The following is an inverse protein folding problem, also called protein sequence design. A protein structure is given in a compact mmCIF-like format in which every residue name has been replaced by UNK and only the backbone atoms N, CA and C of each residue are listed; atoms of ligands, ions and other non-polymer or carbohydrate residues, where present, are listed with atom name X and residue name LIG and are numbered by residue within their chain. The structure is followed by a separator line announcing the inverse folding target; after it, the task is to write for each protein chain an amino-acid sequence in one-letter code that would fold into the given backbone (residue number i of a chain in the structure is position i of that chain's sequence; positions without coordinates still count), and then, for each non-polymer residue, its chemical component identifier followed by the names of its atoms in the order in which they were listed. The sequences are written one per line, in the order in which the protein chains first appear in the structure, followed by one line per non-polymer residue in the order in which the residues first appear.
data_IF_717122357167
#
_entry.id   IF_717122357167
#
_cell.length_a   1.000
_cell.length_b   1.000
_cell.length_c   1.000
_cell.angle_alpha   90.00
_cell.angle_beta   90.00
_cell.angle_gamma   90.00
#
_symmetry.space_group_name_H-M   'P 1'
#
loop_
_entity.id
_entity.type
_entity.pdbx_description
1 polymer ?
#
# COMPACT_ATOMS: atom_id res chain seq x y z
N UNK A 1 9.21 -10.83 -10.94
CA UNK A 1 7.98 -10.24 -10.33
C UNK A 1 7.71 -11.19 -9.08
N UNK A 2 6.75 -12.66 -9.73
CA UNK A 2 5.86 -13.03 -8.78
C UNK A 2 7.24 -13.75 -7.67
N UNK A 3 8.12 -13.59 -7.67
CA UNK A 3 9.55 -14.41 -6.84
C UNK A 3 9.59 -13.53 -5.05
N UNK A 4 9.63 -12.25 -5.37
CA UNK A 4 9.72 -11.35 -4.14
C UNK A 4 8.13 -11.46 -3.88
N UNK A 5 7.29 -11.49 -4.57
CA UNK A 5 5.82 -11.06 -3.12
C UNK A 5 5.67 -12.43 -2.58
N UNK A 6 5.58 -13.56 -3.27
CA UNK A 6 5.97 -14.82 -3.10
C UNK A 6 7.21 -15.32 -1.82
N UNK A 7 7.80 -14.55 -1.64
CA UNK A 7 9.03 -14.44 -0.43
C UNK A 7 8.19 -13.57 0.28
N UNK A 8 7.78 -12.42 0.22
CA UNK A 8 7.15 -11.42 1.19
C UNK A 8 6.28 -11.59 1.96
N UNK A 9 5.07 -12.98 1.32
CA UNK A 9 4.12 -13.33 2.25
C UNK A 9 4.22 -14.78 2.82
N UNK A 10 5.60 -15.48 2.60
CA UNK A 10 5.61 -16.69 3.44
C UNK A 10 5.62 -16.72 4.64
N UNK A 11 5.34 -15.17 5.92
CA UNK A 11 5.08 -15.44 6.80
C UNK A 11 3.51 -16.01 6.92
N UNK A 12 2.98 -15.41 6.42
CA UNK A 12 1.32 -15.18 5.91
C UNK A 12 0.94 -16.68 5.77
N UNK A 13 1.46 -17.18 4.77
CA UNK A 13 1.34 -18.40 4.29
C UNK A 13 1.60 -19.55 5.54
N UNK A 14 2.92 -19.60 6.14
CA UNK A 14 3.65 -20.22 7.04
C UNK A 14 2.48 -20.84 8.12
N UNK A 15 1.66 -19.42 8.75
CA UNK A 15 0.43 -19.54 9.74
C UNK A 15 -0.65 -19.31 9.27
N UNK A 16 -1.29 -19.06 8.36
CA UNK A 16 -2.45 -19.47 7.98
C UNK A 16 -2.76 -20.22 6.87
N UNK A 17 -2.38 -20.59 5.35
CA UNK A 17 -2.25 -21.19 4.64
C UNK A 17 -2.31 -22.87 4.99
N UNK A 18 -1.16 -23.10 5.39
CA UNK A 18 -0.63 -24.13 5.61
C UNK A 18 -1.57 -25.12 6.88
N UNK A 19 -2.06 -24.16 8.31
CA UNK A 19 -2.43 -25.25 9.03
C UNK A 19 -4.14 -25.30 8.31
N UNK A 20 -4.61 -24.55 7.49
CA UNK A 20 -6.06 -24.47 6.95
C UNK A 20 -6.30 -25.49 5.95
N UNK A 21 -4.76 -26.25 4.83
CA UNK A 21 -4.75 -27.21 4.59
C UNK A 21 -4.83 -28.54 4.94
N UNK A 22 -3.57 -28.36 6.32
CA UNK A 22 -4.21 -29.88 7.06
C UNK A 22 -5.79 -30.17 7.93
N UNK A 23 -5.95 -28.92 8.15
CA UNK A 23 -7.48 -28.99 9.03
C UNK A 23 -8.22 -29.60 7.76
N UNK A 24 -8.21 -29.02 6.42
CA UNK A 24 -8.92 -29.45 5.22
C UNK A 24 -8.85 -31.00 4.72
N UNK A 25 -7.28 -31.43 5.01
CA UNK A 25 -6.85 -32.57 4.45
C UNK A 25 -7.46 -33.62 5.19
N UNK A 26 -7.78 -33.88 6.49
CA UNK A 26 -8.66 -34.62 7.67
C UNK A 26 -9.83 -35.31 7.20
N UNK A 27 -10.74 -34.41 6.25
CA UNK A 27 -11.66 -35.37 6.03
C UNK A 27 -12.63 -34.97 5.80
N UNK A 28 -13.28 -35.31 7.35
CA UNK A 28 -15.03 -34.73 7.63
C UNK A 28 -14.86 -33.08 8.02
N UNK A 29 -15.32 -32.35 7.58
CA UNK A 29 -15.58 -31.41 7.89
C UNK A 29 -16.83 -30.69 8.83
N UNK A 30 -16.72 -31.35 10.05
CA UNK A 30 -17.68 -30.52 11.04
C UNK A 30 -17.94 -29.42 11.24
N UNK A 31 -18.73 -29.02 12.36
CA UNK A 31 -18.74 -28.06 12.71
C UNK A 31 -17.18 -27.24 13.64
N UNK A 32 -16.86 -28.03 14.34
CA UNK A 32 -15.54 -27.97 15.20
C UNK A 32 -14.51 -27.37 14.18
N UNK A 33 -14.42 -27.95 13.05
CA UNK A 33 -13.18 -28.25 11.96
C UNK A 33 -13.63 -26.12 11.54
N UNK A 34 -14.99 -26.28 11.00
CA UNK A 34 -15.38 -24.54 10.45
C UNK A 34 -15.09 -23.90 11.72
N UNK A 35 -15.17 -24.00 12.87
CA UNK A 35 -14.82 -22.69 13.53
C UNK A 35 -13.12 -22.82 13.90
N UNK A 36 -12.30 -23.41 13.74
CA UNK A 36 -11.17 -23.92 13.78
C UNK A 36 -10.89 -22.78 12.50
N UNK A 37 -11.22 -23.34 11.38
CA UNK A 37 -10.94 -22.42 10.17
C UNK A 37 -11.15 -20.90 9.88
N UNK A 38 -12.36 -20.41 10.78
CA UNK A 38 -13.22 -18.89 10.91
C UNK A 38 -11.58 -18.25 11.87
N UNK A 39 -11.44 -19.03 12.78
CA UNK A 39 -9.96 -18.71 13.68
C UNK A 39 -8.95 -18.11 13.15
N UNK A 40 -8.68 -19.00 12.47
CA UNK A 40 -7.32 -18.92 10.99
C UNK A 40 -7.70 -18.25 10.00
N UNK A 41 -8.84 -17.71 9.93
CA UNK A 41 -9.26 -16.58 8.57
C UNK A 41 -8.92 -15.47 9.09
N UNK A 42 -9.45 -15.28 10.49
CA UNK A 42 -9.35 -14.02 11.61
C UNK A 42 -7.92 -13.62 11.59
N UNK A 43 -7.00 -14.30 12.52
CA UNK A 43 -5.88 -14.71 12.32
C UNK A 43 -4.98 -13.89 11.20
N UNK A 44 -5.81 -14.11 10.07
CA UNK A 44 -4.64 -13.38 8.92
C UNK A 44 -5.32 -12.29 8.36
N UNK A 45 -6.11 -11.51 9.83
CA UNK A 45 -6.95 -10.28 8.90
C UNK A 45 -7.15 -10.16 7.92
N UNK A 46 -8.31 -11.21 7.25
CA UNK A 46 -8.82 -11.40 5.87
C UNK A 46 -10.34 -10.38 6.19
N UNK A 47 -10.62 -9.70 7.11
CA UNK A 47 -11.91 -9.25 7.54
C UNK A 47 -12.97 -9.99 7.92
N UNK A 48 -14.31 -9.59 8.40
CA UNK A 48 -14.91 -9.92 9.10
C UNK A 48 -15.99 -10.22 8.08
N UNK A 49 -16.26 -9.40 7.24
CA UNK A 49 -17.30 -10.00 5.67
C UNK A 49 -16.49 -11.17 5.29
N UNK A 50 -15.26 -10.87 4.31
CA UNK A 50 -14.73 -11.90 3.85
C UNK A 50 -14.48 -13.77 4.86
N UNK A 51 -14.44 -13.38 5.54
CA UNK A 51 -14.64 -14.40 6.85
C UNK A 51 -15.92 -15.02 6.85
N UNK A 52 -16.50 -14.41 7.06
CA UNK A 52 -18.14 -14.76 7.26
C UNK A 52 -18.82 -15.44 5.98
N UNK A 53 -18.59 -14.96 5.04
CA UNK A 53 -18.71 -15.58 3.13
C UNK A 53 -18.44 -16.58 3.34
N UNK A 54 -17.08 -16.88 3.24
CA UNK A 54 -16.09 -18.10 3.55
C UNK A 54 -16.92 -19.15 4.63
N UNK A 55 -17.08 -19.14 5.99
CA UNK A 55 -17.57 -19.94 6.78
C UNK A 55 -19.28 -20.61 6.20
N UNK A 56 -19.81 -19.52 5.55
CA UNK A 56 -21.00 -19.76 5.12
C UNK A 56 -21.38 -21.00 4.27
N UNK A 57 -20.03 -20.54 2.36
CA UNK A 57 -20.04 -21.08 1.90
C UNK A 57 -19.27 -22.82 2.17
N UNK A 58 -18.26 -22.70 3.08
CA UNK A 58 -17.92 -24.27 3.89
C UNK A 58 -19.38 -25.03 4.60
N UNK A 59 -20.16 -24.55 5.53
CA UNK A 59 -21.36 -24.88 5.91
C UNK A 59 -22.30 -25.27 5.11
N UNK A 60 -22.36 -24.64 3.73
CA UNK A 60 -23.37 -25.18 2.61
C UNK A 60 -22.43 -26.45 1.63
N UNK A 61 -21.12 -26.75 2.47
CA UNK A 61 -20.83 -27.55 1.80
C UNK A 61 -19.83 -27.45 0.52
N UNK A 62 -19.40 -26.36 0.16
CA UNK A 62 -18.28 -25.97 -0.91
C UNK A 62 -17.28 -26.58 -0.48
N UNK A 63 -16.33 -26.55 -2.03
CA UNK A 63 -14.86 -26.97 -1.37
C UNK A 63 -14.94 -28.61 -1.11
N UNK A 64 -16.01 -29.07 -0.77
CA UNK A 64 -16.17 -30.64 -0.52
C UNK A 64 -15.79 -31.43 -1.54
N UNK A 65 -16.05 -31.10 -2.84
CA UNK A 65 -16.13 -32.16 -4.20
C UNK A 65 -15.39 -31.35 -5.25
N UNK A 66 -14.43 -30.27 -4.74
CA UNK A 66 -13.71 -29.57 -6.49
C UNK A 66 -12.51 -30.11 -5.94
N UNK A 67 -11.93 -30.45 -7.40
CA UNK A 67 -10.44 -30.57 -7.78
C UNK A 67 -9.09 -29.66 -7.00
N UNK A 68 -9.99 -28.52 -6.80
CA UNK A 68 -9.04 -27.45 -5.78
C UNK A 68 -9.07 -27.48 -4.32
N UNK A 69 -10.20 -27.88 -3.81
CA UNK A 69 -10.52 -27.60 -2.21
C UNK A 69 -10.56 -26.02 -1.60
N UNK A 70 -10.46 -26.30 -0.32
CA UNK A 70 -10.29 -25.03 0.49
C UNK A 70 -9.75 -23.61 -0.64
N UNK A 71 -8.32 -24.25 -0.74
CA UNK A 71 -7.73 -23.01 -2.05
C UNK A 71 -8.72 -22.20 -3.13
N UNK A 72 -9.80 -23.39 -3.56
CA UNK A 72 -9.95 -22.99 -4.58
C UNK A 72 -11.27 -22.12 -4.49
N UNK A 73 -12.11 -22.56 -2.84
CA UNK A 73 -12.71 -21.99 -2.31
C UNK A 73 -12.63 -20.08 -1.84
N UNK A 74 -11.15 -20.06 -1.19
CA UNK A 74 -10.30 -19.08 -0.76
C UNK A 74 -10.59 -18.06 -1.83
N UNK A 75 -10.03 -18.38 -3.22
CA UNK A 75 -9.63 -17.79 -4.17
C UNK A 75 -10.67 -17.43 -5.00
N UNK A 76 -11.76 -17.57 -5.04
CA UNK A 76 -13.24 -17.76 -5.16
C UNK A 76 -13.90 -16.29 -4.69
N UNK A 77 -13.98 -16.76 -3.55
CA UNK A 77 -14.54 -15.47 -2.73
C UNK A 77 -13.70 -14.33 -2.82
N UNK A 78 -12.27 -14.46 -2.28
CA UNK A 78 -11.34 -13.59 -2.23
C UNK A 78 -11.30 -12.36 -3.54
N UNK A 79 -11.18 -13.56 -5.13
CA UNK A 79 -10.98 -12.02 -6.06
C UNK A 79 -12.48 -11.62 -6.14
N UNK A 80 -14.03 -12.34 -5.60
CA UNK A 80 -15.32 -11.21 -6.22
C UNK A 80 -15.13 -9.82 -4.95
N UNK A 81 -14.37 -10.16 -3.48
CA UNK A 81 -14.58 -9.53 -3.00
C UNK A 81 -13.71 -8.33 -3.56
N UNK A 82 -12.34 -8.58 -4.05
CA UNK A 82 -11.60 -7.43 -4.22
C UNK A 82 -11.26 -7.35 -6.10
N UNK A 83 -12.85 -7.58 -6.34
CA UNK A 83 -13.09 -7.08 -8.20
C UNK A 83 -14.30 -5.89 -7.89
N UNK A 84 -14.53 -5.37 -6.76
CA UNK A 84 -15.25 -4.40 -6.79
C UNK A 84 -14.39 -3.12 -6.58
N UNK A 85 -13.21 -2.91 -6.59
CA UNK A 85 -12.14 -1.63 -6.60
C UNK A 85 -12.02 -1.40 -7.97
N UNK A 86 -12.02 0.07 -8.09
CA UNK A 86 -11.73 0.34 -9.97
C UNK A 86 -10.17 -0.09 -9.76
N UNK A 87 -9.96 0.27 -11.44
CA UNK A 87 -8.36 -0.42 -12.20
C UNK A 87 -7.85 1.56 -11.67
N UNK A 88 -6.92 1.22 -11.13
CA UNK A 88 -6.30 2.52 -11.14
C UNK A 88 -5.75 3.35 -12.44
N UNK A 89 -6.19 4.86 -12.87
CA UNK A 89 -6.20 5.18 -13.76
C UNK A 89 -5.50 6.43 -13.60
N UNK A 90 -4.10 6.34 -14.06
CA UNK A 90 -3.13 7.52 -13.76
C UNK A 90 -3.63 9.26 -14.27
N UNK A 91 -3.60 10.55 -12.99
CA UNK A 91 -4.69 11.49 -13.78
C UNK A 91 -3.46 11.76 -15.19
N UNK A 92 -3.92 12.42 -15.85
CA UNK A 92 -3.51 13.46 -17.18
C UNK A 92 -2.52 14.33 -16.85
N UNK A 93 -1.77 14.59 -17.44
CA UNK A 93 -0.47 16.02 -17.34
C UNK A 93 0.73 15.62 -16.79
N UNK A 94 1.54 16.33 -16.79
CA UNK A 94 3.17 16.44 -17.07
C UNK A 94 3.84 17.55 -16.19
N UNK A 95 5.10 17.83 -15.53
CA UNK A 95 5.45 15.79 -15.06
C UNK A 95 4.04 15.18 -14.04
N UNK A 96 4.06 14.22 -14.00
CA UNK A 96 3.40 13.46 -13.12
C UNK A 96 4.15 14.04 -11.62
N UNK A 97 3.21 14.29 -10.51
CA UNK A 97 3.31 14.54 -8.72
C UNK A 97 2.50 13.57 -7.94
N UNK A 98 3.70 12.90 -7.57
CA UNK A 98 2.92 12.08 -6.46
C UNK A 98 3.48 12.80 -4.87
N UNK A 99 1.77 12.64 -4.48
CA UNK A 99 2.16 13.03 -3.07
C UNK A 99 2.27 11.93 -2.23
N UNK A 100 3.19 11.52 -1.40
CA UNK A 100 3.10 10.44 -0.76
C UNK A 100 2.67 10.66 0.76
N UNK A 101 1.14 10.64 1.39
CA UNK A 101 1.10 10.44 2.95
C UNK A 101 0.52 9.64 2.96
N UNK A 102 0.38 9.70 4.84
CA UNK A 102 0.19 8.24 5.60
C UNK A 102 0.88 8.74 7.31
N UNK A 103 0.25 7.69 8.25
CA UNK A 103 0.50 8.25 9.41
C UNK A 103 2.59 8.01 9.57
N UNK A 104 3.10 7.99 10.35
CA UNK A 104 4.67 7.68 10.89
C UNK A 104 4.64 6.75 11.62
N UNK A 105 5.92 6.31 10.64
CA UNK A 105 6.18 4.69 11.00
C UNK A 105 6.27 4.18 10.24
N UNK A 106 5.04 4.19 9.18
CA UNK A 106 4.07 3.37 7.71
C UNK A 106 5.44 3.05 6.87
N UNK A 107 6.61 3.98 6.69
CA UNK A 107 7.48 3.36 5.73
C UNK A 107 7.33 4.42 4.43
N UNK A 108 7.15 5.62 4.58
CA UNK A 108 6.75 6.66 3.73
C UNK A 108 8.12 6.89 3.22
N UNK A 109 8.64 7.18 3.79
CA UNK A 109 10.02 7.83 2.89
C UNK A 109 11.02 6.83 2.08
N UNK A 110 10.92 5.32 3.01
CA UNK A 110 11.62 4.51 2.50
C UNK A 110 10.29 3.92 0.84
N UNK A 111 9.80 4.12 0.68
CA UNK A 111 8.43 3.77 -0.40
C UNK A 111 9.16 4.70 -1.22
N UNK A 112 9.30 5.59 -0.52
CA UNK A 112 9.60 6.80 -1.64
C UNK A 112 10.84 6.68 -2.52
N UNK A 113 12.18 6.45 -1.88
CA UNK A 113 12.99 5.89 -2.00
C UNK A 113 12.88 4.93 -3.04
N UNK A 114 12.22 3.24 -2.64
CA UNK A 114 12.01 2.70 -3.81
C UNK A 114 11.28 2.60 -5.23
N UNK A 115 10.14 3.73 -4.95
CA UNK A 115 9.65 4.16 -5.67
C UNK A 115 10.35 5.09 -6.80
N UNK A 116 11.46 5.94 -6.70
CA UNK A 116 12.51 6.40 -7.25
C UNK A 116 13.11 5.77 -7.91
N UNK A 117 13.78 4.49 -7.13
CA UNK A 117 14.66 3.54 -8.19
C UNK A 117 13.75 2.75 -8.96
N UNK A 118 12.54 2.37 -8.67
CA UNK A 118 11.51 1.71 -9.58
C UNK A 118 11.73 2.35 -11.00
N UNK A 119 10.75 3.72 -10.74
CA UNK A 119 10.82 4.40 -11.80
C UNK A 119 12.00 4.84 -12.91
N UNK A 120 13.44 4.84 -12.10
CA UNK A 120 14.81 5.23 -12.78
C UNK A 120 14.96 3.80 -13.04
N UNK A 121 14.90 2.96 -12.84
CA UNK A 121 15.18 1.34 -13.55
C UNK A 121 13.65 1.77 -15.13
N UNK A 122 13.50 2.34 -14.92
CA UNK A 122 12.26 2.44 -16.22
C UNK A 122 12.82 3.63 -17.40
N UNK A 123 13.55 4.07 -16.55
CA UNK A 123 14.75 5.63 -17.54
C UNK A 123 13.50 6.06 -17.66
N UNK A 124 12.72 6.74 -16.02
CA UNK A 124 12.50 8.05 -16.25
C UNK A 124 12.96 8.82 -14.93
N UNK A 125 13.11 10.18 -15.66
CA UNK A 125 13.78 11.14 -14.77
C UNK A 125 12.80 11.72 -13.60
N UNK A 126 13.33 11.30 -12.41
CA UNK A 126 12.80 11.23 -10.84
C UNK A 126 13.25 12.55 -10.51
N UNK A 127 12.66 13.65 -9.43
CA UNK A 127 12.87 14.23 -9.04
C UNK A 127 12.44 14.09 -7.36
N UNK A 128 13.10 14.13 -6.03
CA UNK A 128 12.31 14.48 -4.80
C UNK A 128 11.39 15.61 -4.28
N UNK A 129 10.71 16.07 -3.32
CA UNK A 129 10.24 17.11 -2.49
C UNK A 129 10.04 16.04 -1.14
N UNK A 130 11.13 16.84 -0.64
CA UNK A 130 11.00 17.04 1.13
C UNK A 130 10.38 17.81 1.99
N UNK A 131 9.08 17.64 1.83
CA UNK A 131 8.10 18.22 2.26
C UNK A 131 7.97 17.92 4.22
N UNK A 132 8.24 16.72 4.65
CA UNK A 132 7.99 16.27 6.21
C UNK A 132 9.62 17.59 6.59
N UNK A 133 9.18 18.58 6.54
CA UNK A 133 9.94 19.88 7.36
C UNK A 133 10.26 20.39 8.95
N UNK A 134 9.48 19.77 9.47
CA UNK A 134 9.63 19.29 10.86
C UNK A 134 10.41 18.44 11.28
N UNK A 135 10.74 17.83 10.71
CA UNK A 135 12.04 16.66 10.88
C UNK A 135 13.41 16.41 10.23
N UNK A 136 14.01 16.70 10.74
CA UNK A 136 15.66 17.14 10.37
C UNK A 136 16.03 15.38 10.05
N UNK A 137 16.02 14.52 10.60
CA UNK A 137 15.93 13.07 10.31
C UNK A 137 15.28 12.46 9.00
N UNK A 138 13.93 13.08 9.04
CA UNK A 138 13.25 12.98 7.70
C UNK A 138 14.03 13.33 6.63
N UNK A 139 14.42 14.24 6.44
CA UNK A 139 15.25 14.98 5.41
C UNK A 139 16.38 14.43 4.91
N UNK A 140 16.79 13.92 6.29
CA UNK A 140 18.20 13.69 6.20
C UNK A 140 17.98 11.95 5.42
N UNK A 141 16.99 11.37 5.98
CA UNK A 141 16.55 9.76 5.52
C UNK A 141 16.91 10.36 4.17
N UNK A 142 15.77 11.11 3.30
CA UNK A 142 15.28 11.34 2.47
C UNK A 142 16.47 11.30 1.36
N UNK A 143 17.30 12.38 2.00
CA UNK A 143 18.81 12.31 0.86
C UNK A 143 19.57 11.31 0.86
N UNK A 144 19.21 10.24 2.11
CA UNK A 144 20.46 9.34 1.89
C UNK A 144 19.38 8.42 0.70
N UNK A 145 18.42 8.61 0.68
CA UNK A 145 17.52 7.32 -0.28
C UNK A 145 18.00 7.90 -1.82
N UNK A 146 17.78 9.27 -1.63
CA UNK A 146 18.01 10.42 -3.03
C UNK A 146 19.49 10.17 -4.19
N UNK A 147 20.61 10.35 -2.62
CA UNK A 147 21.60 9.28 -3.28
C UNK A 147 21.76 7.89 -3.75
N UNK A 148 21.60 7.15 -3.22
CA UNK A 148 21.48 5.63 -3.35
C UNK A 148 20.51 5.43 -4.52
N UNK A 149 19.70 5.70 -5.12
CA UNK A 149 19.04 6.03 -6.58
C UNK A 149 19.96 7.15 -7.41
N UNK A 150 20.70 7.96 -7.15
CA UNK A 150 21.13 8.86 -7.95
C UNK A 150 19.72 9.93 -8.36
N UNK A 151 19.02 10.22 -7.03
CA UNK A 151 17.96 11.18 -7.77
C UNK A 151 18.58 12.54 -7.59
N UNK A 152 18.02 13.98 -7.95
CA UNK A 152 17.85 14.70 -7.08
C UNK A 152 16.99 15.27 -6.06
N UNK A 153 17.00 15.87 -5.05
CA UNK A 153 16.22 16.44 -3.83
C UNK A 153 15.59 17.47 -4.08
N UNK A 154 14.93 18.20 -3.85
CA UNK A 154 14.51 19.77 -3.16
C UNK A 154 14.03 19.80 -2.08
N UNK A 155 14.70 20.60 -1.25
CA UNK A 155 14.78 21.11 0.38
C UNK A 155 14.77 22.08 0.45
N UNK A 156 14.30 22.53 1.88
CA UNK A 156 14.44 23.54 2.33
C UNK A 156 14.82 23.89 3.74
N UNK A 157 15.06 24.57 4.47
CA UNK A 157 15.48 24.74 5.67
C UNK A 157 14.86 24.25 6.78
N UNK A 158 14.73 23.49 8.00
CA UNK A 158 14.17 23.12 9.10
C UNK A 158 12.96 24.05 8.97
N UNK A 159 11.43 23.43 9.47
CA UNK A 159 10.12 24.36 9.71
C UNK A 159 10.09 25.41 8.44
N UNK A 160 10.41 24.83 7.33
CA UNK A 160 9.68 25.73 6.14
C UNK A 160 8.62 25.59 6.19
N UNK A 161 7.68 26.07 4.99
CA UNK A 161 6.52 25.79 5.19
C UNK A 161 6.39 24.53 3.64
N UNK A 162 5.31 23.09 4.11
CA UNK A 162 6.11 22.24 3.38
C UNK A 162 5.45 22.55 1.46
N UNK A 163 4.11 23.27 1.68
CA UNK A 163 3.81 23.88 0.53
C UNK A 163 4.47 24.62 -0.41
N UNK A 164 5.10 25.32 0.45
CA UNK A 164 6.51 26.00 -0.79
C UNK A 164 7.29 25.32 -0.70
N UNK A 165 7.99 24.08 -0.21
CA UNK A 165 8.78 23.15 -0.50
C UNK A 165 8.55 22.34 -1.34
N UNK A 166 6.53 21.89 -1.76
CA UNK A 166 6.21 21.45 -2.91
C UNK A 166 6.11 22.28 -4.34
N UNK A 167 5.80 23.31 -4.34
CA UNK A 167 5.86 24.68 -4.98
C UNK A 167 7.23 24.21 -5.74
N UNK A 168 8.09 24.77 -5.06
CA UNK A 168 9.42 24.67 -5.11
C UNK A 168 10.07 23.10 -6.59
N UNK A 169 9.55 22.01 -5.39
CA UNK A 169 10.27 20.88 -6.13
C UNK A 169 9.29 20.45 -7.39
N UNK A 170 7.79 21.07 -7.91
CA UNK A 170 7.19 20.95 -9.02
C UNK A 170 8.10 21.94 -10.01
N UNK A 171 8.10 22.71 -9.65
CA UNK A 171 8.84 24.05 -10.42
C UNK A 171 10.19 23.75 -11.08
N UNK A 172 11.17 23.08 -9.83
CA UNK A 172 12.19 22.88 -10.50
C UNK A 172 12.38 21.65 -11.12
N UNK A 173 11.08 20.68 -10.95
CA UNK A 173 11.03 19.29 -12.04
C UNK A 173 10.75 20.35 -13.54
N UNK A 174 9.81 20.78 -13.42
CA UNK A 174 9.43 21.03 -14.56
C UNK A 174 10.62 21.99 -15.69
N UNK A 175 11.56 22.73 -14.99
CA UNK A 175 12.19 23.73 -15.69
C UNK A 175 13.43 22.72 -15.90
N UNK A 176 13.48 21.24 -15.37
CA UNK A 176 14.19 20.20 -15.38
C UNK A 176 13.97 18.97 -16.54
N UNK A 177 12.68 19.22 -17.02
CA UNK A 177 12.33 18.22 -17.62
C UNK A 177 12.25 17.15 -17.08
N UNK A 178 11.95 17.05 -15.51
CA UNK A 178 11.67 15.70 -15.01
C UNK A 178 10.16 15.03 -15.18
N UNK A 179 10.17 13.52 -15.79
CA UNK A 179 9.07 13.10 -15.53
C UNK A 179 8.25 12.76 -14.35
N UNK A 180 8.85 12.39 -13.46
CA UNK A 180 8.46 11.95 -12.18
C UNK A 180 8.85 12.91 -10.80
N UNK A 181 7.91 13.87 -10.28
CA UNK A 181 7.82 14.15 -8.93
C UNK A 181 7.58 13.56 -7.63
N UNK A 182 8.06 12.67 -6.69
CA UNK A 182 7.92 12.25 -5.95
C UNK A 182 8.11 13.24 -4.49
N UNK A 183 6.78 13.50 -3.76
CA UNK A 183 6.32 14.67 -2.31
C UNK A 183 6.52 13.57 -1.19
N UNK A 184 7.87 13.96 -0.16
CA UNK A 184 7.63 13.26 1.20
C UNK A 184 6.72 14.18 2.15
N UNK A 185 6.14 13.50 2.79
CA UNK A 185 4.63 14.36 3.52
C UNK A 185 4.90 14.02 4.91
N UNK A 186 4.95 15.33 5.92
CA UNK A 186 4.87 14.68 7.00
C UNK A 186 3.30 13.45 7.72
N UNK A 187 3.56 12.65 9.01
CA UNK A 187 2.56 11.75 9.04
C UNK A 187 2.32 11.75 10.34
N UNK A 188 2.19 12.87 11.26
CA UNK A 188 2.20 13.20 12.45
C UNK A 188 0.44 13.32 12.79
N UNK A 189 0.01 11.85 13.01
CA UNK A 189 -1.64 11.95 12.81
C UNK A 189 -2.03 12.34 14.66
N UNK A 190 -1.18 12.01 15.49
CA UNK A 190 -1.55 12.38 16.73
C UNK A 190 -1.94 14.34 17.01
N UNK A 191 -1.62 14.85 15.63
CA UNK A 191 -2.17 16.53 15.42
C UNK A 191 -2.98 16.24 14.68
N UNK A 192 -4.24 15.47 13.94
CA UNK A 192 -4.82 15.13 13.08
C UNK A 192 -5.24 16.45 12.04
N UNK A 193 -5.13 17.89 13.23
CA UNK A 193 -6.40 18.69 12.54
C UNK A 193 -5.08 19.42 11.84
N UNK A 194 -4.24 19.97 12.64
CA UNK A 194 -2.57 20.29 11.57
C UNK A 194 -2.38 19.40 10.54
N UNK A 195 -1.77 18.71 10.40
CA UNK A 195 -1.84 18.00 9.52
C UNK A 195 -2.40 17.63 8.35
N UNK A 196 -3.98 17.41 8.11
CA UNK A 196 -4.70 17.26 7.25
C UNK A 196 -4.89 18.45 6.94
N UNK A 197 -4.57 20.11 7.53
CA UNK A 197 -4.73 21.28 7.06
C UNK A 197 -3.66 21.59 5.82
N UNK A 198 -2.03 21.10 6.33
CA UNK A 198 -0.76 21.33 6.20
C UNK A 198 -0.85 20.50 4.49
N UNK A 199 -1.77 19.18 4.50
CA UNK A 199 -1.67 18.35 3.53
C UNK A 199 -3.27 18.91 2.35
N UNK A 200 -3.72 19.62 2.60
CA UNK A 200 -4.64 19.87 1.84
C UNK A 200 -3.97 21.54 1.31
N UNK A 201 -3.39 22.23 2.41
CA UNK A 201 -2.46 23.63 1.52
C UNK A 201 -1.44 22.74 0.78
N UNK A 202 -1.07 21.73 0.58
CA UNK A 202 0.04 21.03 -0.59
C UNK A 202 -0.49 20.85 -1.80
N UNK A 203 -1.94 20.36 -1.54
CA UNK A 203 -2.45 19.89 -2.72
C UNK A 203 -3.12 21.29 -3.29
N UNK A 204 -3.60 22.05 -2.50
CA UNK A 204 -4.21 23.54 -3.10
C UNK A 204 -3.23 24.54 -3.58
N UNK A 205 -2.16 24.00 -3.24
CA UNK A 205 -0.80 25.19 -3.83
C UNK A 205 -0.54 24.61 -5.06
N UNK A 206 -0.46 23.20 -5.15
CA UNK A 206 -0.21 22.66 -6.36
C UNK A 206 -0.93 22.81 -7.51
N UNK A 207 -2.15 22.16 -6.99
CA UNK A 207 -3.31 22.40 -7.90
C UNK A 207 -4.16 23.93 -8.82
N UNK A 208 -3.22 24.72 -7.77
CA UNK A 208 -4.02 26.17 -8.20
C UNK A 208 -2.34 26.99 -9.02
N UNK A 209 -1.20 26.73 -8.61
CA UNK A 209 0.04 27.18 -8.77
C UNK A 209 1.05 26.84 -10.28
N UNK A 210 0.26 25.26 -10.30
CA UNK A 210 0.78 24.33 -11.65
C UNK A 210 -0.46 23.83 -12.13
N UNK A 211 -0.62 24.11 -13.71
CA UNK A 211 -1.25 23.72 -14.67
C UNK A 211 -0.78 22.54 -15.71
N UNK A 212 -1.84 22.17 -15.74
CA UNK A 212 -0.78 20.41 -16.57
C UNK A 212 -0.62 19.33 -16.36
N UNK A 213 -0.41 19.53 -14.63
CA UNK A 213 0.40 18.59 -13.81
C UNK A 213 -0.46 17.68 -13.82
N UNK A 214 0.27 15.60 -13.64
CA UNK A 214 -0.56 14.53 -13.10
C UNK A 214 -0.79 14.70 -11.78
N UNK A 215 -1.46 15.89 -11.02
CA UNK A 215 -1.34 15.55 -9.60
C UNK A 215 -1.94 14.34 -8.92
N UNK A 216 -1.67 13.74 -7.80
CA UNK A 216 -2.22 12.18 -7.37
C UNK A 216 -1.53 12.32 -5.85
N UNK A 217 -2.15 11.86 -4.89
CA UNK A 217 -1.85 10.91 -4.10
C UNK A 217 -1.61 9.28 -3.41
N UNK A 218 -0.61 9.45 -3.07
CA UNK A 218 -1.20 7.68 -3.09
C UNK A 218 -0.80 7.02 -1.20
N UNK A 219 -1.32 6.79 -0.86
CA UNK A 219 -1.63 6.77 0.65
C UNK A 219 -0.49 5.06 0.84
N UNK A 220 0.61 4.91 1.68
CA UNK A 220 1.10 4.27 2.63
C UNK A 220 0.56 3.80 3.72
N UNK A 221 0.07 2.15 4.08
CA UNK A 221 -0.15 1.63 4.89
C UNK A 221 0.43 0.62 5.50
N UNK A 222 0.77 0.21 6.72
CA UNK A 222 1.35 -1.21 7.27
C UNK A 222 0.50 -1.94 7.42
N UNK A 223 1.24 -3.26 7.22
CA UNK A 223 0.44 -4.25 7.04
C UNK A 223 0.48 -5.19 8.31
N UNK A 224 1.16 -4.69 9.19
CA UNK A 224 1.41 -5.01 10.46
C UNK A 224 0.28 -4.62 11.61
N UNK A 225 0.16 -3.34 10.86
CA UNK A 225 -1.13 -2.98 11.62
C UNK A 225 -2.50 -3.32 11.69
N UNK A 226 -2.35 -4.53 11.17
CA UNK A 226 -4.07 -5.33 10.33
C UNK A 226 -5.00 -4.47 10.13
N UNK A 227 -6.40 -4.81 10.88
CA UNK A 227 -7.42 -3.88 10.49
C UNK A 227 -7.02 -2.64 11.34
N UNK A 228 -5.98 -2.18 11.90
CA UNK A 228 -6.33 -0.32 12.87
C UNK A 228 -5.88 -0.10 11.61
N UNK A 229 -5.09 -0.01 10.57
CA UNK A 229 -5.03 0.68 9.13
C UNK A 229 -5.52 1.30 8.67
N UNK A 230 -7.05 0.92 8.63
CA UNK A 230 -7.98 0.70 7.88
C UNK A 230 -8.49 1.96 8.29
N UNK A 231 -8.72 2.03 9.90
CA UNK A 231 -9.41 3.20 10.80
C UNK A 231 -8.24 5.06 10.40
N UNK A 232 -7.14 3.80 10.71
CA UNK A 232 -5.79 5.64 10.42
C UNK A 232 -6.31 6.16 8.91
N UNK A 233 -6.46 4.80 8.02
CA UNK A 233 -6.61 5.11 6.30
C UNK A 233 -7.58 6.17 6.03
N UNK A 234 -8.92 5.60 6.33
CA UNK A 234 -10.45 6.71 6.28
C UNK A 234 -9.87 7.90 6.61
N UNK A 235 -9.22 8.84 7.69
CA UNK A 235 -8.63 10.11 7.69
C UNK A 235 -8.41 10.58 6.48
N UNK A 236 -7.52 9.77 6.21
CA UNK A 236 -6.90 10.79 4.96
C UNK A 236 -7.78 10.80 3.91
N UNK A 237 -8.60 9.61 3.02
CA UNK A 237 -9.64 9.53 2.39
C UNK A 237 -10.57 10.25 2.40
N UNK A 238 -10.80 10.56 3.52
CA UNK A 238 -12.34 11.71 3.95
C UNK A 238 -11.63 12.98 3.56
N UNK A 239 -10.54 13.34 3.77
CA UNK A 239 -9.78 14.52 3.48
C UNK A 239 -8.86 14.86 2.29
N UNK A 240 -8.15 13.94 1.71
CA UNK A 240 -7.68 13.98 0.57
C UNK A 240 -7.80 13.03 -0.59
N UNK A 241 -8.00 13.88 -1.78
CA UNK A 241 -8.12 13.00 -3.30
C UNK A 241 -7.27 12.19 -3.44
N UNK A 242 -7.19 10.75 -2.28
CA UNK A 242 -6.37 9.30 -2.65
C UNK A 242 -6.34 8.76 -3.72
N UNK A 243 -5.67 8.15 -4.81
CA UNK A 243 -5.71 7.60 -5.69
C UNK A 243 -5.34 6.49 -5.83
N UNK A 244 -4.60 6.02 -5.28
CA UNK A 244 -4.46 4.84 -4.42
C UNK A 244 -3.90 4.16 -3.42
N UNK A 245 -3.04 3.06 -3.06
CA UNK A 245 -2.44 2.50 -1.86
C UNK A 245 -0.87 1.61 -2.20
N UNK A 246 -0.58 2.31 -1.10
CA UNK A 246 0.63 1.48 -1.20
C UNK A 246 0.73 0.32 -0.24
N UNK A 247 1.06 -0.61 0.23
CA UNK A 247 0.86 -1.61 1.49
C UNK A 247 2.50 -1.95 1.67
N UNK A 248 3.17 -1.37 2.77
CA UNK A 248 4.95 -1.99 3.19
C UNK A 248 4.38 -3.20 4.26
N UNK A 249 5.59 -3.68 4.46
CA UNK A 249 6.16 -4.89 5.39
C UNK A 249 5.16 -5.50 5.60
N UNK A 250 4.77 -6.48 4.46
CA UNK A 250 4.09 -7.92 3.56
C UNK A 250 5.36 -9.19 4.55
N UNK A 251 6.84 -8.82 4.16
CA UNK A 251 7.70 -9.67 4.31
C UNK A 251 7.85 -9.66 5.95
N UNK A 252 7.29 -8.88 6.89
CA UNK A 252 7.76 -8.71 8.22
C UNK A 252 6.30 -9.49 9.32
N UNK A 253 4.92 -9.64 8.37
CA UNK A 253 3.58 -9.92 8.64
C UNK A 253 3.27 -11.01 8.46
N UNK A 254 2.52 -11.91 10.02
CA UNK A 254 1.90 -13.26 9.03
C UNK A 254 0.38 -12.01 8.75
N UNK A 255 0.08 -10.95 8.79
CA UNK A 255 -1.44 -10.28 8.28
C UNK A 255 -1.20 -9.98 7.31
N UNK A 256 -0.97 -10.48 6.27
CA UNK A 256 -0.83 -10.45 4.47
C UNK A 256 -1.83 -10.03 3.81
N UNK A 257 -3.40 -10.69 5.00
CA UNK A 257 -4.44 -10.63 4.30
C UNK A 257 -5.57 -9.66 4.46
N UNK A 258 -4.61 -8.44 5.41
CA UNK A 258 -5.34 -7.42 5.44
C UNK A 258 -5.45 -6.78 4.05
N UNK A 259 -4.66 -6.70 3.40
CA UNK A 259 -4.89 -5.69 2.17
C UNK A 259 -6.02 -6.02 1.31
N UNK A 260 -6.86 -7.03 1.32
CA UNK A 260 -8.09 -7.69 1.16
C UNK A 260 -9.46 -6.59 1.92
N UNK A 261 -9.58 -6.72 3.00
CA UNK A 261 -10.43 -5.45 3.68
C UNK A 261 -10.13 -4.24 3.37
N UNK A 262 -8.81 -4.02 3.23
CA UNK A 262 -8.37 -2.72 3.15
C UNK A 262 -8.77 -2.15 1.83
N UNK A 263 -8.49 -3.02 0.69
CA UNK A 263 -8.97 -2.34 -0.59
C UNK A 263 -10.83 -2.37 -0.65
N UNK A 264 -11.13 -3.13 0.24
CA UNK A 264 -12.79 -3.27 0.25
C UNK A 264 -13.46 -2.19 0.65
N UNK A 265 -12.99 -1.35 1.87
CA UNK A 265 -13.31 -1.00 2.51
C UNK A 265 -13.01 0.50 2.05
N UNK A 266 -11.76 0.91 1.97
CA UNK A 266 -11.79 2.19 1.24
C UNK A 266 -11.89 2.08 -0.30
N UNK A 267 -12.31 1.45 -0.76
CA UNK A 267 -12.37 1.12 -2.25
C UNK A 267 -11.37 1.84 -3.17
N UNK A 268 -10.41 1.45 -3.00
CA UNK A 268 -9.34 2.11 -3.27
C UNK A 268 -8.05 0.64 -4.20
N UNK A 269 -7.25 1.08 -5.34
CA UNK A 269 -6.88 -0.07 -6.05
C UNK A 269 -5.41 0.00 -4.77
N UNK A 270 -4.51 -0.94 -4.52
CA UNK A 270 -3.26 -1.52 -4.19
C UNK A 270 -2.63 -1.02 -5.30
N UNK A 271 -1.49 -0.21 -5.72
CA UNK A 271 -0.31 0.64 -6.70
C UNK A 271 0.58 -0.79 -6.64
N UNK A 272 1.32 -0.94 -5.22
CA UNK A 272 2.42 -1.10 -5.03
C UNK A 272 2.47 -1.28 -3.33
N UNK A 273 3.53 -2.79 -3.28
CA UNK A 273 3.43 -3.67 -2.32
C UNK A 273 4.79 -3.71 -1.60
N UNK A 274 5.50 -3.45 -0.48
CA UNK A 274 6.83 -3.60 -0.35
C UNK A 274 6.96 -4.68 0.37
N UNK A 275 8.06 -5.90 0.06
CA UNK A 275 8.35 -7.25 0.40
C UNK A 275 9.25 -7.31 0.64
N UNK A 276 10.11 -6.14 1.59
CA UNK A 276 11.61 -6.29 2.48
C UNK A 276 12.14 -5.25 2.28
N UNK A 277 13.51 -4.67 2.71
CA UNK A 277 14.07 -3.84 2.96
C UNK A 277 14.94 -3.23 2.20
N UNK A 278 15.02 -3.83 1.12
CA UNK A 278 16.02 -3.55 -0.41
C UNK A 278 16.01 -2.21 -1.03
N UNK A 279 16.08 -1.75 -1.59
CA UNK A 279 15.95 -0.95 -3.09
C UNK A 279 15.13 -1.46 -3.73
N UNK A 280 15.07 -2.56 -4.24
CA UNK A 280 14.36 -3.09 -5.00
C UNK A 280 13.39 -3.66 -4.53
N UNK A 281 13.06 -3.91 -3.54
CA UNK A 281 11.93 -4.53 -2.40
C UNK A 281 10.59 -3.97 -2.47
N UNK A 282 10.27 -3.40 -3.64
CA UNK A 282 8.61 -3.19 -4.08
C UNK A 282 8.49 -3.40 -5.44
N UNK A 283 7.04 -4.39 -5.36
CA UNK A 283 6.44 -4.60 -6.42
C UNK A 283 5.09 -4.02 -6.95
N UNK A 284 5.33 -3.66 -7.95
CA UNK A 284 3.60 -3.38 -8.77
C UNK A 284 2.83 -4.44 -8.20
N UNK A 285 1.42 -3.77 -7.56
CA UNK A 285 0.11 -4.55 -7.49
C UNK A 285 -0.27 -5.66 -8.12
N UNK A 286 -0.25 -6.81 -8.76
CA UNK A 286 -1.41 -7.26 -9.18
C UNK A 286 -2.41 -8.56 -8.45
N UNK A 287 -3.45 -8.32 -8.52
CA UNK A 287 -4.78 -9.15 -7.72
C UNK A 287 -4.33 -10.62 -7.72
N UNK A 288 -4.27 -11.05 -8.79
CA UNK A 288 -4.18 -12.61 -9.53
C UNK A 288 -2.69 -13.14 -9.08
N UNK A 289 -1.69 -12.37 -8.75
CA UNK A 289 -0.46 -12.36 -8.70
C UNK A 289 -0.44 -12.69 -7.06
N UNK A 290 -1.00 -11.59 -6.51
CA UNK A 290 -1.15 -11.57 -4.54
C UNK A 290 -1.90 -13.01 -4.44
N UNK A 291 -3.29 -13.27 -4.79
CA UNK A 291 -3.49 -14.55 -4.39
C UNK A 291 -3.28 -15.70 -4.57
N UNK A 292 -2.47 -15.52 -5.76
CA UNK A 292 -1.72 -16.58 -6.61
C UNK A 292 -0.63 -17.27 -5.20
N UNK A 293 0.32 -15.83 -4.92
CA UNK A 293 1.45 -15.68 -3.77
C UNK A 293 0.70 -16.14 -2.31
N UNK A 294 -0.55 -15.67 -2.13
CA UNK A 294 -1.18 -15.99 -0.83
C UNK A 294 -1.72 -17.50 -0.66
N UNK A 295 -2.08 -17.75 -1.68
CA UNK A 295 -2.65 -19.29 -1.72
C UNK A 295 -1.86 -20.68 -1.89
N UNK A 296 -0.66 -20.23 -2.87
CA UNK A 296 0.36 -21.10 -2.88
C UNK A 296 0.78 -22.09 -1.82
N UNK A 297 1.54 -22.81 -2.00
CA UNK A 297 2.47 -23.62 -1.01
C UNK A 297 3.86 -23.29 -0.78
#
# INVERSE_FOLDING_TARGET
MMKKLFRGLDKTRKRFIKPLKDLFSSGDIDEDTVEEIEELLFAADLGYDATEQIVEALREGEGKNGGEGITGLLRNHLIEIMADVPDYQPPAGYPRVIVIVGVNGVGKTSTIGKLAYHFSQQNKEVLLGACDTFRAAAIEQLELWARRCDVPVVRSRMGADPAAVAFDAVSSAISREKDIVIIDTAGRLHTKVNLMKELEKIFRVLSSRHQGIGLESWLVIDANSGQNSIKQAEVFVETLPVNGLVVTKLDSTSKGGVIIPIQKELKLPVLYAGVGEGLSDIEPFDREEFLSALLSE
#
